data_IF_099902921093
#
_entry.id   IF_099902921093
#
_cell.length_a   1.000
_cell.length_b   1.000
_cell.length_c   1.000
_cell.angle_alpha   90.00
_cell.angle_beta   90.00
_cell.angle_gamma   90.00
#
_symmetry.space_group_name_H-M   'P 1'
#
loop_
_entity.id
_entity.type
_entity.pdbx_description
1 polymer ?
#
# COMPACT_ATOMS: atom_id res chain seq x y z
N UNK A 1 -5.45 12.63 7.38
CA UNK A 1 -3.73 12.53 7.81
C UNK A 1 -2.75 12.60 6.86
N UNK A 2 -2.22 12.50 5.95
CA UNK A 2 -1.25 13.34 4.96
C UNK A 2 -1.21 14.91 4.35
N UNK A 3 -2.76 15.51 4.81
CA UNK A 3 -2.98 16.75 4.56
C UNK A 3 -2.53 17.18 5.48
N UNK A 4 -2.21 16.79 7.06
CA UNK A 4 -2.22 17.84 8.01
C UNK A 4 -0.36 18.37 8.10
N UNK A 5 0.39 16.94 7.85
CA UNK A 5 1.67 17.14 7.67
C UNK A 5 2.53 18.32 6.28
N UNK A 6 1.25 18.56 5.46
CA UNK A 6 2.02 19.74 4.94
C UNK A 6 2.26 21.16 5.77
N UNK A 7 1.30 21.49 7.05
CA UNK A 7 1.48 22.18 7.68
C UNK A 7 3.45 22.91 8.12
N UNK A 8 3.30 21.51 8.56
CA UNK A 8 5.10 20.98 9.03
C UNK A 8 6.08 20.69 8.10
N UNK A 9 5.86 20.19 6.48
CA UNK A 9 6.49 19.96 5.80
C UNK A 9 6.26 20.14 4.65
N UNK A 10 6.74 21.41 4.42
CA UNK A 10 6.11 21.99 2.87
C UNK A 10 6.57 21.30 1.75
N UNK A 11 7.61 20.50 1.97
CA UNK A 11 8.07 20.09 0.89
C UNK A 11 7.87 18.50 0.24
N UNK A 12 6.97 17.73 1.40
CA UNK A 12 6.30 16.96 1.44
C UNK A 12 4.82 16.87 0.19
N UNK A 13 4.51 17.96 0.24
CA UNK A 13 3.41 18.73 -0.31
C UNK A 13 3.70 20.35 -1.17
N UNK A 14 4.46 20.40 -2.23
CA UNK A 14 5.13 22.04 -2.65
C UNK A 14 3.35 21.96 -3.77
N UNK A 15 3.04 23.28 -3.13
CA UNK A 15 2.05 24.12 -3.34
C UNK A 15 1.00 23.81 -4.69
N UNK A 16 2.40 24.02 -5.49
CA UNK A 16 2.08 24.04 -7.25
C UNK A 16 1.61 22.46 -7.59
N UNK A 17 2.32 21.33 -6.84
CA UNK A 17 1.53 19.56 -7.10
C UNK A 17 0.67 19.51 -5.98
N UNK A 18 -0.06 20.59 -5.03
CA UNK A 18 -0.66 19.83 -3.88
C UNK A 18 -2.14 19.15 -4.64
N UNK A 19 -2.83 19.50 -5.98
CA UNK A 19 -4.02 18.94 -6.78
C UNK A 19 -3.59 17.61 -6.81
N UNK A 20 -2.84 17.55 -7.40
CA UNK A 20 -1.93 16.24 -8.03
C UNK A 20 -1.88 14.98 -7.02
N UNK A 21 -0.80 15.38 -5.88
CA UNK A 21 -0.74 15.02 -5.23
C UNK A 21 -1.68 14.18 -4.58
N UNK A 22 -2.78 15.35 -4.20
CA UNK A 22 -3.80 14.56 -3.82
C UNK A 22 -4.37 13.81 -4.43
N UNK A 23 -4.77 14.19 -5.61
CA UNK A 23 -5.45 13.07 -6.36
C UNK A 23 -5.18 11.80 -6.79
N UNK A 24 -3.38 12.00 -6.69
CA UNK A 24 -2.86 10.08 -7.08
C UNK A 24 -3.03 9.46 -5.40
N UNK A 25 -2.65 10.01 -4.93
CA UNK A 25 -3.27 9.58 -3.27
C UNK A 25 -4.56 9.13 -3.15
N UNK A 26 -5.29 9.67 -3.27
CA UNK A 26 -6.53 9.24 -3.03
C UNK A 26 -6.92 7.60 -4.10
N UNK A 27 -6.32 8.05 -5.17
CA UNK A 27 -6.47 6.75 -5.96
C UNK A 27 -6.12 5.50 -5.68
N UNK A 28 -4.51 5.70 -5.07
CA UNK A 28 -3.58 4.87 -4.44
C UNK A 28 -4.25 4.01 -3.21
N UNK A 29 -4.81 5.10 -2.32
CA UNK A 29 -5.59 4.47 -1.32
C UNK A 29 -6.75 4.09 -1.47
N UNK A 30 -7.53 3.97 -2.70
CA UNK A 30 -8.65 3.36 -2.78
C UNK A 30 -8.61 1.87 -3.46
N UNK A 31 -6.61 1.58 -3.73
CA UNK A 31 -6.14 0.25 -4.17
C UNK A 31 -6.62 -0.95 -2.87
N UNK A 32 -6.99 -2.25 -2.47
CA UNK A 32 -7.65 -2.83 -1.59
C UNK A 32 -6.26 -3.80 -1.37
N UNK A 33 -5.14 -3.23 -0.50
CA UNK A 33 -3.89 -4.06 -0.61
C UNK A 33 -3.90 -5.36 -0.09
N UNK A 34 -4.99 -5.87 0.27
CA UNK A 34 -5.53 -7.06 1.57
C UNK A 34 -5.52 -7.63 0.39
N UNK A 35 -6.52 -7.66 -0.47
CA UNK A 35 -6.88 -8.49 -1.69
C UNK A 35 -5.30 -8.70 -2.58
N UNK A 36 -4.27 -7.76 -2.68
CA UNK A 36 -3.22 -8.04 -3.44
C UNK A 36 -2.38 -8.69 -2.62
N UNK A 37 -1.99 -8.46 -0.85
CA UNK A 37 -1.32 -9.06 -0.62
C UNK A 37 -1.53 -10.62 -0.35
N UNK A 38 -3.00 -11.22 -0.24
CA UNK A 38 -3.25 -11.66 0.16
C UNK A 38 -3.90 -13.08 -0.14
N UNK A 39 -3.68 -13.07 -1.80
CA UNK A 39 -4.42 -13.75 -3.17
C UNK A 39 -4.08 -15.00 -3.20
N UNK A 40 -3.17 -15.67 -2.60
CA UNK A 40 -2.60 -17.01 -1.64
C UNK A 40 -2.79 -17.11 -0.58
N UNK A 41 -3.87 -16.90 0.11
CA UNK A 41 -4.43 -17.25 1.41
C UNK A 41 -5.93 -17.05 1.56
N UNK A 42 -6.74 -18.13 0.32
CA UNK A 42 -7.94 -17.51 0.31
C UNK A 42 -8.74 -17.68 1.83
N UNK A 43 -7.92 -18.50 2.62
CA UNK A 43 -8.73 -18.62 4.18
C UNK A 43 -8.25 -17.09 4.92
N UNK A 44 -7.65 -16.49 4.53
CA UNK A 44 -7.05 -15.15 5.14
C UNK A 44 -8.06 -14.75 6.08
N UNK A 45 -9.31 -14.04 5.36
CA UNK A 45 -10.63 -13.84 5.82
C UNK A 45 -11.35 -14.61 6.88
N UNK A 46 -11.23 -16.39 6.62
CA UNK A 46 -11.99 -16.59 7.85
C UNK A 46 -11.17 -17.48 8.90
N UNK A 47 -9.61 -17.25 8.77
CA UNK A 47 -8.58 -17.21 10.00
C UNK A 47 -8.89 -16.05 11.14
N UNK A 48 -9.09 -14.81 10.33
CA UNK A 48 -8.99 -13.23 10.96
C UNK A 48 -10.38 -13.57 11.32
N UNK A 49 -11.83 -14.13 10.77
CA UNK A 49 -12.67 -14.12 11.52
C UNK A 49 -12.82 -14.96 12.30
N UNK A 50 -12.33 -16.44 12.32
CA UNK A 50 -12.72 -17.10 13.59
C UNK A 50 -11.53 -16.78 14.85
N UNK A 51 -9.89 -16.38 14.63
CA UNK A 51 -9.42 -15.49 15.69
C UNK A 51 -10.52 -14.61 16.75
N UNK A 52 -11.53 -14.11 15.88
CA UNK A 52 -12.10 -13.17 16.66
C UNK A 52 -13.27 -13.53 17.00
N UNK A 53 -14.28 -14.51 16.46
CA UNK A 53 -15.16 -15.51 16.63
C UNK A 53 -14.64 -16.06 18.31
N UNK A 54 -13.21 -16.60 18.43
CA UNK A 54 -12.75 -17.36 19.19
C UNK A 54 -12.61 -16.19 20.62
N UNK A 55 -12.62 -15.06 20.50
CA UNK A 55 -11.80 -13.94 21.29
C UNK A 55 -13.35 -13.60 21.88
N UNK A 56 -14.41 -13.53 21.11
CA UNK A 56 -15.82 -13.30 21.66
C UNK A 56 -16.13 -14.06 22.51
N UNK A 57 -15.99 -15.42 22.48
CA UNK A 57 -16.41 -16.61 23.36
C UNK A 57 -16.18 -16.23 24.42
N UNK A 58 -15.07 -15.62 24.95
CA UNK A 58 -14.08 -15.52 25.82
C UNK A 58 -15.38 -14.38 26.99
N UNK A 59 -15.85 -14.82 27.70
CA UNK A 59 -17.10 -14.39 29.24
C UNK A 59 -15.66 -13.19 30.10
N UNK A 60 -14.72 -13.52 29.75
CA UNK A 60 -13.83 -12.54 31.00
C UNK A 60 -13.63 -11.17 30.16
N UNK A 61 -13.59 -10.93 28.90
CA UNK A 61 -13.19 -9.95 28.51
C UNK A 61 -14.12 -8.37 28.90
N UNK A 62 -13.79 -7.42 28.76
CA UNK A 62 -14.19 -6.10 28.83
C UNK A 62 -15.47 -5.73 28.11
N UNK A 63 -16.25 -4.89 28.19
CA UNK A 63 -17.72 -4.58 27.45
C UNK A 63 -16.89 -4.01 26.55
N UNK A 64 -15.64 -2.82 27.09
CA UNK A 64 -15.11 -1.89 25.78
C UNK A 64 -14.28 -2.70 24.69
N UNK A 65 -13.96 -3.94 24.98
CA UNK A 65 -13.02 -4.77 23.65
C UNK A 65 -14.00 -5.48 23.67
N UNK A 66 -14.61 -6.37 23.98
CA UNK A 66 -16.28 -7.02 23.44
C UNK A 66 -16.17 -6.04 22.10
N UNK A 67 -17.00 -5.05 22.13
CA UNK A 67 -17.49 -3.84 21.26
C UNK A 67 -16.44 -3.54 20.14
N UNK A 68 -15.39 -2.97 20.38
CA UNK A 68 -13.83 -3.33 19.29
C UNK A 68 -14.08 -4.61 18.51
N UNK A 69 -13.87 -5.64 19.32
CA UNK A 69 -13.85 -6.88 18.52
C UNK A 69 -15.48 -7.23 17.73
N UNK A 70 -16.50 -6.84 18.04
CA UNK A 70 -17.91 -6.79 17.08
C UNK A 70 -17.06 -5.79 15.89
N UNK A 71 -17.25 -4.74 16.57
CA UNK A 71 -16.68 -3.65 15.17
C UNK A 71 -15.71 -4.22 14.24
N UNK A 72 -14.84 -4.90 14.30
CA UNK A 72 -13.48 -5.65 13.72
C UNK A 72 -14.22 -6.56 13.11
N UNK A 73 -15.33 -7.77 13.49
CA UNK A 73 -16.13 -8.57 12.85
C UNK A 73 -16.46 -8.24 11.33
N UNK A 74 -16.95 -7.39 11.94
CA UNK A 74 -18.37 -6.45 10.97
C UNK A 74 -17.09 -6.11 9.25
N UNK A 75 -15.95 -5.23 9.88
CA UNK A 75 -15.36 -5.05 9.48
C UNK A 75 -14.45 -5.90 8.42
N UNK A 76 -14.22 -6.85 8.87
CA UNK A 76 -13.69 -8.53 8.35
C UNK A 76 -14.85 -8.93 6.80
N UNK A 77 -16.21 -8.72 7.89
CA UNK A 77 -17.00 -9.89 6.76
C UNK A 77 -17.12 -8.79 5.77
N UNK A 78 -17.30 -7.30 6.22
CA UNK A 78 -17.56 -6.36 4.57
C UNK A 78 -16.35 -5.92 3.81
N UNK A 79 -15.22 -6.10 4.27
CA UNK A 79 -13.89 -6.00 3.24
C UNK A 79 -13.39 -6.77 3.55
N UNK A 80 -12.93 -7.66 3.76
CA UNK A 80 -11.78 -8.36 3.42
C UNK A 80 -12.31 -9.96 3.55
N UNK A 81 -13.27 -10.56 3.34
CA UNK A 81 -14.07 -11.84 2.91
C UNK A 81 -14.52 -11.47 1.51
N UNK A 82 -14.95 -10.63 1.07
CA UNK A 82 -15.58 -10.28 -0.41
C UNK A 82 -13.90 -10.13 -1.31
N UNK A 83 -12.77 -9.45 -0.29
CA UNK A 83 -11.49 -9.04 -1.34
C UNK A 83 -10.75 -10.06 -1.72
N UNK A 84 -11.09 -11.22 -0.96
CA UNK A 84 -10.37 -12.62 -2.06
C UNK A 84 -10.82 -13.19 -2.83
N UNK A 85 -11.76 -12.85 -3.29
CA UNK A 85 -12.85 -13.51 -4.25
C UNK A 85 -11.91 -13.06 -5.52
N UNK A 86 -12.11 -14.54 -6.63
CA UNK A 86 -11.15 -14.08 -7.62
C UNK A 86 -11.33 -12.68 -8.86
N UNK A 87 -12.55 -12.41 -9.13
CA UNK A 87 -12.80 -11.55 -9.56
C UNK A 87 -12.80 -10.16 -9.20
N UNK A 88 -12.76 -9.77 -7.53
CA UNK A 88 -12.39 -9.10 -7.24
C UNK A 88 -10.75 -8.61 -6.81
N UNK A 89 -10.06 -9.74 -7.17
CA UNK A 89 -8.41 -9.56 -6.62
C UNK A 89 -8.21 -9.14 -8.47
N UNK A 90 -8.56 -9.36 -9.27
CA UNK A 90 -8.30 -9.11 -10.82
C UNK A 90 -8.92 -7.52 -11.30
N UNK A 91 -9.86 -7.03 -10.90
CA UNK A 91 -10.61 -5.93 -10.33
C UNK A 91 -9.44 -4.91 -9.72
N UNK A 92 -8.55 -5.56 -8.67
CA UNK A 92 -7.75 -4.61 -8.01
C UNK A 92 -6.26 -4.68 -9.06
N UNK A 93 -6.13 -5.93 -9.37
CA UNK A 93 -4.57 -5.95 -10.71
C UNK A 93 -4.81 -4.62 -11.86
N UNK A 94 -6.24 -4.93 -12.60
CA UNK A 94 -6.61 -3.84 -12.96
C UNK A 94 -6.24 -2.48 -12.70
N UNK A 95 -6.93 -1.87 -11.72
CA UNK A 95 -6.74 -0.88 -10.73
C UNK A 95 -5.36 -0.74 -10.83
N UNK A 96 -4.25 -1.42 -10.17
CA UNK A 96 -3.16 -1.34 -10.00
C UNK A 96 -2.50 -0.78 -10.98
N UNK A 97 -2.59 -1.69 -12.26
CA UNK A 97 -1.78 -1.41 -13.61
C UNK A 97 -1.89 0.17 -14.05
N UNK A 98 -3.32 -0.19 -14.49
CA UNK A 98 -4.03 1.71 -14.62
C UNK A 98 -3.53 2.44 -13.45
N UNK A 99 -3.45 2.24 -12.42
CA UNK A 99 -2.77 3.94 -11.52
C UNK A 99 -1.20 3.39 -11.61
N UNK A 100 -0.62 2.73 -11.54
CA UNK A 100 0.77 2.87 -12.18
C UNK A 100 1.31 3.28 -13.81
N UNK A 101 0.16 3.03 -14.70
CA UNK A 101 0.23 3.71 -15.58
C UNK A 101 0.07 5.05 -15.75
N UNK A 102 -0.50 6.27 -14.76
CA UNK A 102 -1.02 7.37 -14.46
C UNK A 102 0.66 7.83 -13.99
N UNK A 103 1.10 6.94 -13.39
CA UNK A 103 2.00 7.52 -12.01
C UNK A 103 3.30 7.27 -13.16
N UNK A 104 3.45 6.44 -14.02
CA UNK A 104 4.51 6.71 -14.66
C UNK A 104 4.15 7.90 -15.75
N UNK A 105 3.18 7.99 -16.48
CA UNK A 105 3.04 8.75 -17.64
C UNK A 105 3.23 10.39 -16.69
N UNK A 106 3.40 10.69 -15.52
CA UNK A 106 3.89 11.33 -14.29
C UNK A 106 5.26 11.97 -14.48
N UNK A 107 5.95 10.64 -13.91
CA UNK A 107 7.36 10.26 -14.12
C UNK A 107 8.32 11.15 -15.75
N UNK A 108 7.35 10.36 -16.45
CA UNK A 108 8.53 10.56 -18.00
C UNK A 108 7.87 11.99 -18.13
N UNK A 109 7.06 13.04 -17.50
CA UNK A 109 6.68 13.97 -18.22
C UNK A 109 7.76 15.10 -17.46
N UNK A 110 7.80 14.80 -16.12
CA UNK A 110 8.51 15.35 -15.39
C UNK A 110 9.82 15.02 -14.83
N UNK A 111 10.72 14.61 -16.11
CA UNK A 111 11.45 13.55 -15.79
C UNK A 111 12.94 14.76 -15.88
N UNK A 112 13.75 14.64 -15.11
CA UNK A 112 14.92 15.65 -14.59
C UNK A 112 16.04 14.57 -13.80
N UNK A 113 17.00 14.71 -14.44
CA UNK A 113 18.32 13.59 -14.29
C UNK A 113 18.84 13.95 -12.41
N UNK A 114 18.57 15.05 -12.15
CA UNK A 114 18.97 15.30 -10.69
C UNK A 114 18.03 15.44 -9.86
N UNK A 115 16.90 15.37 -10.24
CA UNK A 115 15.42 15.10 -9.30
C UNK A 115 14.96 13.94 -9.50
N UNK A 116 14.86 12.57 -8.86
CA UNK A 116 14.60 11.51 -9.29
C UNK A 116 13.04 10.84 -8.81
N UNK A 117 12.48 12.06 -8.04
CA UNK A 117 10.72 11.14 -7.34
C UNK A 117 9.96 11.83 -8.90
N UNK A 118 8.62 11.65 -7.77
CA UNK A 118 7.73 11.08 -9.00
C UNK A 118 7.60 12.42 -10.28
N UNK A 119 7.43 13.20 -9.36
CA UNK A 119 7.11 15.40 -10.10
C UNK A 119 8.45 15.78 -10.18
N UNK A 120 9.80 14.68 -10.50
CA UNK A 120 11.00 15.62 -11.35
C UNK A 120 11.11 16.56 -9.53
N UNK A 121 11.40 16.53 -8.65
CA UNK A 121 11.58 17.17 -7.19
C UNK A 121 12.96 16.39 -6.41
N UNK A 122 13.88 17.57 -6.03
CA UNK A 122 14.91 17.22 -5.52
C UNK A 122 14.80 16.08 -4.26
N UNK A 123 13.44 16.48 -3.65
CA UNK A 123 13.44 15.63 -2.35
C UNK A 123 11.82 14.92 -2.65
N UNK A 124 11.77 13.60 -1.57
CA UNK A 124 10.83 12.61 -1.98
C UNK A 124 9.45 13.16 -1.78
N UNK A 125 8.49 13.47 -2.71
CA UNK A 125 7.28 14.18 -2.22
C UNK A 125 6.08 12.65 -1.15
N UNK A 126 4.94 13.49 -0.46
CA UNK A 126 3.98 12.47 -0.18
C UNK A 126 3.47 11.15 -0.99
N UNK A 127 3.48 11.94 -2.21
CA UNK A 127 3.30 10.51 -2.84
C UNK A 127 4.65 9.46 -3.06
N UNK A 128 5.61 9.86 -3.36
CA UNK A 128 6.60 8.88 -2.73
C UNK A 128 6.39 8.01 -1.75
N UNK A 129 6.26 8.88 -0.41
CA UNK A 129 6.28 7.89 0.66
C UNK A 129 5.17 7.03 0.71
N UNK A 130 4.20 7.06 -0.16
CA UNK A 130 3.28 5.98 0.26
C UNK A 130 3.58 4.67 -1.42
N UNK A 131 3.80 5.42 -2.44
CA UNK A 131 4.24 4.85 -3.54
C UNK A 131 5.42 3.73 -3.84
N UNK A 132 6.31 3.94 -2.85
CA UNK A 132 7.65 3.14 -2.43
C UNK A 132 7.18 1.77 -1.32
N UNK A 133 6.76 2.25 -0.32
CA UNK A 133 6.02 0.95 0.17
C UNK A 133 5.09 -0.36 -0.64
N UNK A 134 4.23 0.74 -1.27
CA UNK A 134 3.35 -0.06 -2.06
C UNK A 134 3.94 -0.77 -3.42
N UNK A 135 4.95 -0.64 -3.97
CA UNK A 135 5.74 -1.35 -5.05
C UNK A 135 6.75 -2.02 -4.40
N UNK A 136 7.20 -2.07 -3.49
CA UNK A 136 8.27 -2.89 -2.20
C UNK A 136 6.80 -3.75 -1.99
N UNK A 137 5.87 -3.62 -1.80
CA UNK A 137 5.03 -4.62 -1.36
C UNK A 137 4.70 -5.71 -2.44
N UNK A 138 4.09 -5.31 -3.70
CA UNK A 138 4.08 -5.96 -4.91
C UNK A 138 4.59 -6.98 -4.90
N UNK A 139 6.67 -6.60 -5.19
CA UNK A 139 7.21 -7.24 -5.03
C UNK A 139 7.58 -8.21 -4.05
N UNK A 140 7.51 -7.80 -2.96
CA UNK A 140 7.53 -8.61 -1.50
C UNK A 140 6.58 -10.03 -2.12
N UNK A 141 5.30 -10.31 -2.62
CA UNK A 141 4.21 -11.19 -3.05
C UNK A 141 4.22 -11.35 -4.19
N UNK A 142 5.27 -11.55 -5.00
CA UNK A 142 5.57 -12.06 -6.20
C UNK A 142 4.55 -11.39 -7.48
N UNK A 143 4.42 -10.29 -7.07
CA UNK A 143 3.57 -9.33 -8.20
C UNK A 143 4.08 -8.60 -9.16
N UNK A 144 5.42 -8.64 -9.11
CA UNK A 144 6.26 -7.79 -9.76
C UNK A 144 6.20 -7.57 -11.50
N UNK A 145 5.24 -8.48 -11.99
CA UNK A 145 4.51 -8.38 -13.27
C UNK A 145 3.63 -7.61 -13.31
N UNK A 146 3.55 -6.80 -12.02
CA UNK A 146 2.36 -5.73 -12.39
C UNK A 146 3.18 -3.94 -13.04
N UNK A 147 4.65 -3.85 -12.37
CA UNK A 147 5.50 -3.26 -12.88
C UNK A 147 6.18 -3.24 -13.94
N UNK A 148 5.24 -2.21 -14.11
CA UNK A 148 6.39 -1.53 -16.13
C UNK A 148 7.83 -1.23 -15.63
N UNK A 149 8.77 -0.84 -16.53
CA UNK A 149 9.75 -0.63 -16.37
C UNK A 149 10.41 -0.02 -15.81
N UNK A 150 9.66 1.94 -15.62
CA UNK A 150 10.15 2.74 -15.26
C UNK A 150 9.62 2.63 -13.79
N UNK A 151 8.45 2.08 -13.42
CA UNK A 151 7.86 1.85 -12.06
C UNK A 151 9.08 0.77 -11.38
N UNK A 152 9.60 -0.07 -11.99
CA UNK A 152 10.78 -1.06 -11.28
C UNK A 152 11.68 -0.30 -11.04
N UNK A 153 12.27 0.78 -12.21
CA UNK A 153 13.71 0.79 -11.69
C UNK A 153 13.79 2.29 -10.78
N UNK A 154 12.47 2.88 -10.77
CA UNK A 154 12.05 3.99 -9.74
C UNK A 154 12.19 3.17 -8.22
N UNK A 155 11.70 2.09 -7.96
CA UNK A 155 11.38 0.91 -6.56
C UNK A 155 13.08 0.93 -6.24
N UNK A 156 13.96 0.85 -7.53
CA UNK A 156 15.11 0.52 -7.21
C UNK A 156 15.77 1.25 -7.27
N UNK A 157 15.99 2.07 -7.73
CA UNK A 157 16.24 3.78 -7.15
C UNK A 157 16.13 4.16 -6.08
N UNK A 158 14.59 4.13 -5.67
CA UNK A 158 14.73 4.25 -3.88
C UNK A 158 14.67 3.42 -3.14
N UNK A 159 14.87 2.27 -3.47
CA UNK A 159 15.71 0.88 -2.33
C UNK A 159 16.97 1.08 -2.15
N UNK A 160 17.96 2.16 -3.07
CA UNK A 160 19.07 2.00 -2.93
C UNK A 160 19.66 3.32 -2.42
N UNK A 161 18.90 4.43 -1.74
CA UNK A 161 18.29 5.91 -1.11
C UNK A 161 18.64 5.33 0.63
N UNK A 162 19.30 6.03 1.47
CA UNK A 162 20.04 5.69 3.32
C UNK A 162 18.61 6.06 3.62
N UNK A 163 17.89 6.72 3.02
CA UNK A 163 16.20 6.94 3.81
C UNK A 163 15.65 5.53 3.70
N UNK A 164 15.59 4.87 2.82
CA UNK A 164 14.95 2.97 2.50
C UNK A 164 16.25 2.71 3.31
N UNK A 165 17.52 2.51 3.39
CA UNK A 165 17.94 1.31 3.83
C UNK A 165 17.89 1.35 5.50
N UNK A 166 18.21 2.76 6.20
CA UNK A 166 18.11 2.67 7.58
C UNK A 166 16.45 2.25 7.88
N UNK A 167 15.67 2.68 7.22
CA UNK A 167 14.11 2.30 7.90
C UNK A 167 14.16 0.88 8.05
N UNK A 168 14.28 0.18 6.63
CA UNK A 168 14.40 -1.22 6.63
C UNK A 168 14.60 -2.15 6.73
N UNK A 169 16.00 -1.68 7.12
CA UNK A 169 17.35 -2.37 7.54
C UNK A 169 17.37 -4.18 7.07
N UNK A 170 17.02 -4.03 5.41
CA UNK A 170 17.09 -5.26 4.66
C UNK A 170 15.46 -6.11 4.85
N UNK A 171 14.84 -5.35 5.92
CA UNK A 171 13.17 -6.06 5.34
C UNK A 171 12.08 -5.75 5.20
N UNK A 172 11.80 -6.89 4.88
CA UNK A 172 10.46 -6.47 3.95
C UNK A 172 9.31 -5.74 4.11
N UNK A 173 8.30 -5.48 3.11
CA UNK A 173 7.18 -4.31 3.66
C UNK A 173 6.15 -5.86 4.67
N UNK A 174 6.22 -6.65 3.89
CA UNK A 174 5.43 -7.99 4.66
C UNK A 174 6.08 -9.03 5.16
N UNK A 175 5.55 -9.40 6.48
CA UNK A 175 5.78 -10.36 7.49
C UNK A 175 6.04 -11.81 6.49
N UNK A 176 7.39 -12.55 7.41
CA UNK A 176 7.33 -14.05 6.69
C UNK A 176 6.05 -14.77 6.90
N UNK A 177 5.47 -14.94 7.60
CA UNK A 177 4.12 -15.95 7.55
C UNK A 177 3.51 -15.49 6.26
N UNK A 178 3.04 -14.71 5.49
CA UNK A 178 2.63 -14.24 4.31
C UNK A 178 3.25 -13.98 3.32
N UNK A 179 4.78 -14.49 3.10
CA UNK A 179 4.82 -14.63 1.97
C UNK A 179 5.06 -15.65 1.39
N UNK A 180 5.00 -15.77 -0.02
CA UNK A 180 4.77 -16.84 -1.04
C UNK A 180 6.04 -17.73 -0.41
N UNK A 181 5.62 -19.10 -0.12
CA UNK A 181 6.81 -20.44 -0.22
C UNK A 181 7.96 -20.50 -1.61
N UNK A 182 9.37 -19.93 -1.48
CA UNK A 182 10.48 -20.14 -2.69
C UNK A 182 10.51 -21.57 -2.95
#
# INVERSE_FOLDING_TARGET
MTQYLHEYYPSLYPSHLAVQINKLLAQLHEINYFSLTYTRRPDRASDMLNAVEKRLADPGISKKYRTALEHKRKVILSTRAPALDASFIKKEEDKTVAFLSQVTAVMDASCNENAPWIFGTEVPTALDAHMIPFLARLVDVDRENMLGSTSRRYLEMAMETRIWTDTMQGRRTVHGTYLPAK
#
